data_IF_140944689116
#
_entry.id   IF_140944689116
#
_cell.length_a   1.000
_cell.length_b   1.000
_cell.length_c   1.000
_cell.angle_alpha   90.00
_cell.angle_beta   90.00
_cell.angle_gamma   90.00
#
_symmetry.space_group_name_H-M   'P 1'
#
loop_
_entity.id
_entity.type
_entity.pdbx_description
1 polymer ?
#
# COMPACT_ATOMS: atom_id res chain seq x y z
N UNK A 1 -67.08 5.04 48.13
CA UNK A 1 -66.55 5.76 47.43
C UNK A 1 -64.78 5.93 47.21
N UNK A 2 -64.43 4.98 46.06
CA UNK A 2 -63.02 4.51 45.69
C UNK A 2 -62.64 5.30 44.74
N UNK A 3 -61.34 6.04 45.28
CA UNK A 3 -60.75 6.79 43.99
C UNK A 3 -59.48 5.69 43.74
N UNK A 4 -59.75 4.91 43.10
CA UNK A 4 -58.01 4.17 42.03
C UNK A 4 -57.57 5.62 41.34
N UNK A 5 -56.16 5.46 41.89
CA UNK A 5 -55.56 5.91 41.25
C UNK A 5 -54.18 5.00 40.19
N UNK A 6 -54.29 4.34 39.02
CA UNK A 6 -53.71 3.68 38.17
C UNK A 6 -52.05 4.55 38.25
N UNK A 7 -51.36 4.44 38.81
CA UNK A 7 -49.83 4.84 38.42
C UNK A 7 -49.37 3.87 37.02
N UNK A 8 -49.73 4.46 36.25
CA UNK A 8 -49.11 3.83 35.15
C UNK A 8 -47.24 3.95 35.42
N UNK A 9 -46.55 2.90 35.33
CA UNK A 9 -45.06 2.53 35.78
C UNK A 9 -45.12 2.61 33.92
N UNK A 10 -44.37 3.89 33.63
CA UNK A 10 -43.57 4.08 32.15
C UNK A 10 -42.47 3.01 32.61
N UNK A 11 -41.93 1.91 32.31
CA UNK A 11 -40.71 0.98 32.12
C UNK A 11 -40.00 1.65 30.80
N UNK A 12 -39.34 2.38 30.97
CA UNK A 12 -38.21 2.91 29.91
C UNK A 12 -37.26 1.94 30.09
N UNK A 13 -37.59 1.24 28.76
CA UNK A 13 -36.58 0.17 28.55
C UNK A 13 -35.41 0.85 27.32
N UNK A 14 -33.72 1.17 28.29
CA UNK A 14 -33.08 1.46 27.67
C UNK A 14 -32.75 0.52 26.95
N UNK A 15 -32.63 0.15 25.70
CA UNK A 15 -32.01 -0.80 24.47
C UNK A 15 -30.56 0.03 24.89
N UNK A 16 -29.64 -0.51 25.11
CA UNK A 16 -28.39 -0.48 24.83
C UNK A 16 -27.93 -1.65 23.52
N UNK A 17 -27.79 -0.42 22.80
CA UNK A 17 -27.20 -0.96 21.65
C UNK A 17 -25.88 -0.73 21.76
N UNK A 18 -25.57 -2.02 22.22
CA UNK A 18 -23.75 -2.61 22.03
C UNK A 18 -23.84 -2.44 20.64
N UNK A 19 -22.59 -1.52 20.20
CA UNK A 19 -22.14 -1.39 18.96
C UNK A 19 -21.14 -2.15 19.36
N UNK A 20 -21.10 -3.71 18.82
CA UNK A 20 -19.58 -4.45 18.79
C UNK A 20 -19.34 -3.86 17.42
N UNK A 21 -18.29 -2.48 17.84
CA UNK A 21 -16.91 -2.62 16.72
C UNK A 21 -16.40 -3.85 17.06
N UNK A 22 -16.53 -4.41 15.88
CA UNK A 22 -15.66 -5.19 15.41
C UNK A 22 -14.63 -4.79 14.40
N UNK A 23 -13.65 -4.61 14.98
CA UNK A 23 -12.31 -4.65 14.66
C UNK A 23 -12.31 -5.35 13.86
N UNK A 24 -12.57 -5.70 12.68
CA UNK A 24 -12.06 -6.35 11.01
C UNK A 24 -11.16 -4.79 10.84
N UNK A 25 -9.68 -5.30 11.11
CA UNK A 25 -9.11 -4.27 10.07
C UNK A 25 -9.64 -4.74 8.72
N UNK A 26 -9.90 -3.44 7.87
CA UNK A 26 -10.47 -3.31 6.87
C UNK A 26 -9.32 -3.38 5.75
N UNK A 27 -9.10 -4.79 4.87
CA UNK A 27 -8.29 -4.89 4.04
C UNK A 27 -8.81 -3.45 2.95
N UNK A 28 -7.51 -2.86 3.30
CA UNK A 28 -7.83 -1.76 2.10
C UNK A 28 -7.09 -2.30 0.32
N UNK A 29 -8.47 -2.38 -0.14
CA UNK A 29 -7.89 -2.18 -1.64
C UNK A 29 -7.63 -1.40 -2.42
N UNK A 30 -6.38 -1.06 -2.96
CA UNK A 30 -5.66 0.16 -3.69
C UNK A 30 -5.79 -0.19 -5.03
N UNK A 31 -5.99 0.73 -5.61
CA UNK A 31 -5.61 0.94 -7.40
C UNK A 31 -4.06 1.65 -7.57
N UNK A 32 -3.82 1.73 -8.47
CA UNK A 32 -2.82 1.68 -8.72
C UNK A 32 -2.17 3.31 -8.51
N UNK A 33 -3.21 4.06 -9.05
CA UNK A 33 -3.42 5.56 -8.54
C UNK A 33 -3.62 5.56 -7.04
N UNK A 34 -4.69 5.32 -6.77
CA UNK A 34 -4.71 5.58 -4.81
C UNK A 34 -3.57 5.54 -4.33
N UNK A 35 -2.70 3.95 -4.66
CA UNK A 35 -1.22 3.73 -4.01
C UNK A 35 -0.52 4.85 -4.19
N UNK A 36 -0.29 4.98 -5.40
CA UNK A 36 0.86 6.02 -5.50
C UNK A 36 0.92 7.66 -4.97
N UNK A 37 -1.18 7.93 -4.42
CA UNK A 37 -1.41 9.44 -3.86
C UNK A 37 -1.13 8.70 -2.37
N UNK A 38 -1.67 7.96 -1.71
CA UNK A 38 -1.35 7.82 -0.15
C UNK A 38 0.52 7.60 -0.22
N UNK A 39 1.25 6.81 -0.56
CA UNK A 39 2.79 6.66 -0.98
C UNK A 39 3.23 8.30 -0.54
N UNK A 40 2.72 9.41 -1.61
CA UNK A 40 3.04 10.73 -1.96
C UNK A 40 3.28 11.35 -0.26
N UNK A 41 1.67 11.19 -0.36
CA UNK A 41 1.07 11.50 1.24
C UNK A 41 2.23 11.46 2.55
N UNK A 42 2.65 10.25 2.14
CA UNK A 42 3.43 10.02 3.55
C UNK A 42 5.13 10.51 2.63
N UNK A 43 5.15 11.10 2.26
CA UNK A 43 6.32 11.89 1.42
C UNK A 43 7.65 11.42 0.60
N UNK A 44 7.08 9.73 0.01
CA UNK A 44 7.97 9.04 -1.05
C UNK A 44 7.15 9.44 -2.39
N UNK A 45 7.90 10.35 -3.11
CA UNK A 45 7.63 10.62 -4.56
C UNK A 45 7.31 9.42 -5.18
N UNK A 46 6.70 8.84 -5.72
CA UNK A 46 6.85 7.88 -6.14
C UNK A 46 5.60 8.23 -7.97
N UNK A 47 6.33 7.95 -9.05
CA UNK A 47 5.46 8.18 -10.12
C UNK A 47 5.24 6.61 -10.88
N UNK A 48 4.22 6.51 -11.15
CA UNK A 48 3.31 5.37 -12.20
C UNK A 48 3.90 5.99 -13.70
N UNK A 49 4.44 4.76 -14.11
CA UNK A 49 5.34 4.86 -15.95
C UNK A 49 4.07 3.55 -16.39
N UNK A 50 4.56 2.83 -17.40
CA UNK A 50 4.08 2.74 -18.55
C UNK A 50 3.20 1.25 -18.04
N UNK A 51 1.70 0.84 -18.08
CA UNK A 51 1.00 -0.35 -17.85
C UNK A 51 2.14 -1.42 -18.59
N UNK A 52 2.50 -2.03 -17.99
CA UNK A 52 3.07 -3.61 -18.80
C UNK A 52 1.90 -4.74 -18.66
N UNK A 53 1.69 -5.73 -19.55
CA UNK A 53 1.29 -6.29 -19.98
C UNK A 53 1.31 -8.06 -18.83
N UNK A 54 0.02 -7.94 -18.08
CA UNK A 54 0.39 -9.36 -16.95
C UNK A 54 -1.00 -10.42 -17.98
N UNK A 55 0.00 -11.88 -17.91
CA UNK A 55 -0.61 -12.76 -17.85
C UNK A 55 -1.88 -13.33 -17.27
N UNK A 56 -2.03 -12.70 -15.57
CA UNK A 56 -2.27 -13.33 -14.82
C UNK A 56 -4.00 -12.77 -14.18
N UNK A 57 -4.19 -11.28 -15.45
CA UNK A 57 -5.01 -10.54 -14.87
C UNK A 57 -5.05 -9.32 -13.97
N UNK A 58 -3.54 -9.33 -13.02
CA UNK A 58 -3.73 -8.56 -12.23
C UNK A 58 -3.06 -6.83 -13.17
N UNK A 59 -2.70 -5.92 -12.44
CA UNK A 59 -2.63 -4.71 -12.93
C UNK A 59 -1.02 -4.84 -12.50
N UNK A 60 -0.26 -4.91 -13.51
CA UNK A 60 0.69 -3.76 -13.62
C UNK A 60 1.63 -2.59 -14.35
N UNK A 61 2.24 -2.23 -13.13
CA UNK A 61 3.46 -0.63 -13.86
C UNK A 61 4.57 -1.09 -13.54
N UNK A 62 5.06 -0.03 -14.72
CA UNK A 62 6.56 0.45 -13.72
C UNK A 62 6.02 1.56 -13.28
N UNK A 63 7.02 1.77 -12.21
CA UNK A 63 7.27 2.40 -11.23
C UNK A 63 8.45 3.17 -10.96
N UNK A 64 8.52 4.90 -11.08
CA UNK A 64 9.94 4.94 -10.69
C UNK A 64 10.13 6.24 -8.82
N UNK A 65 11.17 5.55 -8.76
CA UNK A 65 11.15 6.80 -6.98
C UNK A 65 12.16 7.73 -7.74
N UNK A 66 11.90 8.70 -7.77
CA UNK A 66 12.78 10.06 -7.84
C UNK A 66 14.51 9.87 -6.64
N UNK A 67 15.60 9.88 -7.34
CA UNK A 67 16.67 9.94 -6.53
C UNK A 67 16.46 11.37 -5.51
N UNK A 68 17.11 10.89 -4.20
CA UNK A 68 16.83 11.83 -3.37
C UNK A 68 17.92 12.66 -2.98
N UNK A 69 17.37 13.79 -3.33
CA UNK A 69 18.41 15.19 -3.01
C UNK A 69 19.05 15.38 -1.87
N UNK A 70 20.50 15.41 -1.81
CA UNK A 70 21.70 15.37 -1.54
C UNK A 70 22.25 14.19 -1.28
N UNK A 71 21.86 13.78 -2.69
CA UNK A 71 23.01 12.21 -2.29
C UNK A 71 24.18 12.39 -3.34
N UNK A 72 25.71 11.51 -2.95
CA UNK A 72 26.79 11.93 -3.51
C UNK A 72 26.30 11.57 -5.48
N UNK A 73 26.37 11.57 -6.69
CA UNK A 73 26.44 11.38 -7.35
C UNK A 73 26.76 10.19 -7.91
N UNK A 74 26.13 8.71 -8.43
CA UNK A 74 26.00 7.71 -8.67
C UNK A 74 28.06 7.41 -9.31
N UNK A 75 28.06 6.49 -8.86
CA UNK A 75 29.68 6.04 -9.74
C UNK A 75 29.87 5.96 -10.76
N UNK A 76 30.91 6.58 -11.53
CA UNK A 76 30.95 6.07 -12.86
C UNK A 76 30.54 4.57 -13.13
N UNK A 77 29.02 4.47 -14.53
CA UNK A 77 28.89 3.19 -14.98
C UNK A 77 27.86 2.48 -14.03
N UNK A 78 27.42 3.18 -12.71
CA UNK A 78 26.10 2.95 -12.45
C UNK A 78 25.04 3.66 -13.02
N UNK A 79 24.13 3.14 -14.17
CA UNK A 79 23.16 3.32 -14.29
C UNK A 79 23.03 4.91 -14.62
N UNK A 80 23.34 5.39 -15.36
CA UNK A 80 23.16 7.04 -15.97
C UNK A 80 22.61 6.47 -17.78
N UNK A 81 20.67 6.48 -17.86
CA UNK A 81 20.55 6.45 -18.71
C UNK A 81 21.43 7.24 -19.95
N UNK A 82 20.82 7.53 -21.62
CA UNK A 82 21.59 8.09 -22.45
C UNK A 82 21.54 9.25 -22.59
N UNK A 83 20.22 9.98 -21.30
CA UNK A 83 19.68 11.25 -20.99
C UNK A 83 20.36 11.78 -20.45
N UNK A 84 20.87 11.25 -19.55
CA UNK A 84 21.87 12.08 -18.12
C UNK A 84 20.94 12.26 -17.08
N UNK A 85 19.63 11.47 -16.96
CA UNK A 85 18.81 11.65 -15.79
C UNK A 85 19.30 10.40 -14.67
N UNK A 86 19.81 11.10 -13.61
CA UNK A 86 19.51 10.82 -12.16
C UNK A 86 18.21 10.09 -12.09
N UNK A 87 17.93 8.40 -12.64
CA UNK A 87 16.67 8.02 -12.18
C UNK A 87 17.37 7.28 -11.01
N UNK A 88 16.34 7.27 -9.96
CA UNK A 88 16.86 7.09 -8.74
C UNK A 88 16.49 5.28 -8.96
N UNK A 89 15.22 4.40 -8.39
CA UNK A 89 14.86 3.52 -8.17
C UNK A 89 13.86 3.42 -9.10
N UNK A 90 13.94 2.41 -10.11
CA UNK A 90 13.25 1.50 -10.93
C UNK A 90 12.85 0.86 -10.11
N UNK A 91 11.32 0.40 -10.16
CA UNK A 91 10.45 -0.84 -9.87
C UNK A 91 9.55 -1.52 -10.86
N UNK A 92 8.80 -2.29 -10.24
CA UNK A 92 7.37 -2.72 -10.73
C UNK A 92 6.03 -2.78 -9.59
N UNK A 93 5.19 -2.53 -10.32
CA UNK A 93 3.88 -2.00 -9.26
C UNK A 93 2.94 -3.67 -9.53
N UNK A 94 2.62 -4.59 -8.51
CA UNK A 94 1.38 -4.85 -8.70
C UNK A 94 0.51 -4.48 -8.08
N UNK A 95 -0.81 -4.79 -8.64
CA UNK A 95 -2.34 -4.60 -7.86
C UNK A 95 -2.86 -5.55 -7.99
N UNK A 96 -3.13 -6.47 -7.16
CA UNK A 96 -3.71 -7.12 -7.00
C UNK A 96 -5.40 -7.49 -6.72
N UNK A 97 -6.75 -8.13 -7.01
CA UNK A 97 -7.75 -7.92 -6.79
C UNK A 97 -8.04 -8.47 -4.99
N UNK A 98 -6.89 -9.08 -4.14
CA UNK A 98 -7.21 -8.93 -3.20
C UNK A 98 -6.07 -9.24 -2.03
N UNK A 99 -5.63 -9.26 -1.17
CA UNK A 99 -4.76 -9.46 -0.23
C UNK A 99 -4.00 -10.56 -0.35
N UNK A 100 -5.04 -11.67 -0.57
CA UNK A 100 -4.02 -13.06 -0.62
C UNK A 100 -3.36 -13.57 -1.72
N UNK A 101 -3.77 -13.05 -3.10
CA UNK A 101 -2.97 -13.26 -4.32
C UNK A 101 -1.42 -12.10 -4.17
N UNK A 102 -1.81 -11.01 -3.48
CA UNK A 102 -0.91 -10.05 -3.07
C UNK A 102 0.54 -11.12 -2.50
N UNK A 103 -0.12 -11.34 -1.03
CA UNK A 103 0.51 -12.58 -0.12
C UNK A 103 1.51 -13.63 -1.12
N UNK A 104 0.74 -13.96 -2.01
CA UNK A 104 1.44 -15.02 -2.82
C UNK A 104 2.38 -14.82 -3.88
N UNK A 105 2.37 -13.55 -4.11
CA UNK A 105 3.42 -12.95 -5.13
C UNK A 105 4.31 -12.50 -3.92
N UNK A 106 4.19 -11.76 -2.90
CA UNK A 106 5.29 -11.07 -2.38
C UNK A 106 6.08 -12.50 -1.98
N UNK A 107 5.78 -14.28 -1.62
CA UNK A 107 6.00 -15.40 -1.34
C UNK A 107 7.28 -15.61 -2.28
N UNK A 108 6.37 -15.47 -3.48
CA UNK A 108 7.12 -15.80 -4.72
C UNK A 108 8.31 -14.84 -5.04
N UNK A 109 8.32 -13.89 -4.46
CA UNK A 109 9.67 -12.64 -5.01
C UNK A 109 10.25 -13.00 -3.69
N UNK A 110 10.28 -13.44 -2.44
CA UNK A 110 11.00 -13.53 -1.27
C UNK A 110 11.41 -15.11 -1.54
N UNK A 111 11.19 -16.05 -2.40
CA UNK A 111 12.11 -16.74 -2.97
C UNK A 111 13.35 -16.64 -4.34
N UNK A 112 13.32 -15.28 -4.47
CA UNK A 112 13.88 -15.17 -5.42
C UNK A 112 14.98 -14.74 -5.15
N UNK A 113 16.62 -14.81 -5.05
CA UNK A 113 17.98 -14.08 -4.39
C UNK A 113 18.14 -12.75 -5.31
N UNK A 114 17.69 -12.31 -6.14
CA UNK A 114 17.80 -11.27 -6.28
C UNK A 114 16.49 -10.00 -6.54
N UNK A 115 15.58 -10.13 -5.94
CA UNK A 115 14.70 -8.99 -5.93
C UNK A 115 14.24 -8.90 -4.42
N UNK A 116 13.73 -7.88 -4.54
CA UNK A 116 14.05 -6.60 -3.21
C UNK A 116 11.93 -6.68 -3.08
N UNK A 117 11.51 -6.84 -2.61
CA UNK A 117 9.80 -6.83 -2.59
C UNK A 117 9.33 -6.52 -1.02
N UNK A 118 8.16 -5.83 -1.25
CA UNK A 118 7.53 -4.96 -0.26
C UNK A 118 6.13 -5.18 -0.82
N UNK A 119 4.99 -4.86 0.59
CA UNK A 119 3.89 -5.39 0.35
C UNK A 119 3.09 -4.39 1.36
N UNK A 120 2.03 -3.68 0.51
CA UNK A 120 0.85 -3.30 1.64
C UNK A 120 -0.69 -3.65 1.10
N UNK A 121 -1.23 -4.53 1.90
CA UNK A 121 -2.79 -4.68 1.34
C UNK A 121 -2.65 -5.76 0.16
N UNK A 122 -3.15 -4.93 -0.91
CA UNK A 122 -3.40 -6.08 -2.20
C UNK A 122 -2.52 -5.41 -3.11
N UNK A 123 -1.04 -4.81 -2.62
CA UNK A 123 -0.28 -3.78 -3.39
C UNK A 123 1.41 -4.95 -2.79
N UNK A 124 2.26 -5.25 -4.43
CA UNK A 124 2.98 -5.65 -4.03
C UNK A 124 4.22 -4.96 -4.79
N UNK A 125 5.15 -4.05 -4.58
CA UNK A 125 6.36 -3.93 -5.45
C UNK A 125 7.99 -4.23 -5.44
N UNK A 126 8.28 -4.34 -6.27
CA UNK A 126 9.82 -4.78 -7.16
C UNK A 126 10.69 -4.13 -6.81
N UNK A 127 11.56 -4.65 -6.49
CA UNK A 127 12.82 -3.89 -7.40
C UNK A 127 13.83 -5.10 -7.42
N UNK A 128 15.11 -5.12 -8.29
CA UNK A 128 15.88 -5.78 -8.69
C UNK A 128 17.40 -5.27 -7.92
N UNK A 129 17.78 -3.85 -7.11
CA UNK A 129 18.49 -3.39 -6.75
C UNK A 129 17.72 -2.87 -5.35
N UNK A 130 18.80 -3.17 -3.92
CA UNK A 130 18.16 -2.62 -2.60
C UNK A 130 18.72 -1.19 -2.36
N UNK A 131 18.25 0.03 -3.06
CA UNK A 131 18.21 1.08 -3.20
C UNK A 131 17.29 1.83 -2.23
N UNK A 132 17.86 2.95 -1.05
CA UNK A 132 17.73 3.80 -0.29
C UNK A 132 16.16 4.10 -0.81
N UNK A 133 16.05 4.80 -1.98
CA UNK A 133 14.77 5.40 -2.38
C UNK A 133 13.33 4.30 -2.40
N UNK A 134 13.85 2.77 -2.60
CA UNK A 134 12.94 1.58 -2.04
C UNK A 134 12.78 1.22 -0.37
N UNK A 135 14.10 1.59 0.14
CA UNK A 135 13.22 1.29 1.50
C UNK A 135 12.86 2.40 2.40
N UNK A 136 12.90 3.54 1.82
CA UNK A 136 11.80 4.98 2.22
C UNK A 136 10.43 4.45 1.20
N UNK A 137 10.09 3.90 0.49
CA UNK A 137 8.95 3.56 0.08
C UNK A 137 8.28 2.40 0.87
N UNK A 138 9.48 1.65 1.42
CA UNK A 138 9.07 0.57 2.04
C UNK A 138 8.25 0.80 3.46
N UNK A 139 9.14 1.48 4.46
CA UNK A 139 8.51 2.06 5.25
C UNK A 139 7.07 2.89 5.54
N UNK A 140 7.04 3.54 4.10
CA UNK A 140 5.70 4.37 3.99
C UNK A 140 5.03 3.82 3.89
N UNK A 141 4.98 2.07 3.12
CA UNK A 141 4.10 1.41 2.71
C UNK A 141 3.99 0.41 4.07
N UNK A 142 4.67 0.08 5.14
CA UNK A 142 4.19 -0.10 6.38
C UNK A 142 3.41 0.31 7.14
N UNK A 143 3.29 2.08 7.20
CA UNK A 143 2.32 3.29 7.61
C UNK A 143 1.04 2.75 6.98
N UNK A 144 0.97 1.91 5.79
CA UNK A 144 -0.51 2.16 4.80
C UNK A 144 -0.82 0.70 5.83
N UNK A 145 -0.03 -0.21 5.93
CA UNK A 145 -0.86 -1.98 6.27
C UNK A 145 -1.15 -1.54 7.94
N UNK A 146 -0.53 -0.86 8.37
CA UNK A 146 -0.90 -0.65 10.19
C UNK A 146 -2.26 0.42 10.79
#
# INVERSE_FOLDING_TARGET
>A
MGWEREIHALAAAFLFATVAVAGCGSEQTFTASEFAEEVNEQGVEMRIGRQLQSSEGNELHEITLPRLAGLPPPAPGEHADEHGREEGALGTLYVFDDADAAEEQLTACRNSATLVCYRADNVVVLFEEARIEAQRLALAMQRLAD
#
